data_IF_785336151578
#
_entry.id   IF_785336151578
#
_cell.length_a   1.000
_cell.length_b   1.000
_cell.length_c   1.000
_cell.angle_alpha   90.00
_cell.angle_beta   90.00
_cell.angle_gamma   90.00
#
_symmetry.space_group_name_H-M   'P 1'
#
loop_
_entity.id
_entity.type
_entity.pdbx_description
1 polymer ?
#
# COMPACT_ATOMS: atom_id res chain seq x y z
N UNK A 1 23.57 92.01 6.99
CA UNK A 1 24.11 90.62 7.94
C UNK A 1 22.57 89.62 8.23
N UNK A 2 22.18 88.58 7.06
CA UNK A 2 20.89 88.05 7.30
C UNK A 2 21.44 86.45 7.63
N UNK A 3 21.52 86.12 8.85
CA UNK A 3 21.33 85.17 9.32
C UNK A 3 20.26 83.68 8.24
N UNK A 4 20.68 82.81 7.56
CA UNK A 4 19.59 81.43 7.16
C UNK A 4 19.84 80.41 8.18
N UNK A 5 18.80 79.91 8.73
CA UNK A 5 18.57 78.67 9.89
C UNK A 5 17.67 77.84 8.22
N UNK A 6 18.69 76.70 8.48
CA UNK A 6 18.19 75.78 7.96
C UNK A 6 17.53 74.49 9.21
N UNK A 7 16.35 74.38 8.50
CA UNK A 7 15.56 73.23 9.05
C UNK A 7 15.90 72.09 8.87
N UNK A 8 16.39 71.04 9.32
CA UNK A 8 16.24 69.93 9.17
C UNK A 8 15.06 69.23 9.20
N UNK A 9 14.57 68.67 8.31
CA UNK A 9 13.10 67.84 8.25
C UNK A 9 13.92 66.44 8.44
N UNK A 10 14.07 65.69 9.90
CA UNK A 10 14.16 63.90 9.87
C UNK A 10 13.00 63.60 9.22
N UNK A 11 12.88 62.57 8.41
CA UNK A 11 11.97 61.42 7.82
C UNK A 11 12.54 60.22 8.38
N UNK A 12 11.77 60.25 9.14
CA UNK A 12 11.86 58.51 9.67
C UNK A 12 10.98 57.71 9.18
N UNK A 13 11.36 56.62 8.55
CA UNK A 13 11.26 55.82 7.80
C UNK A 13 10.83 54.78 9.01
N UNK A 14 9.22 54.74 9.00
CA UNK A 14 8.99 53.63 10.02
C UNK A 14 8.61 52.14 8.99
N UNK A 15 9.89 51.56 8.98
CA UNK A 15 10.03 49.69 9.09
C UNK A 15 8.80 49.26 9.64
N UNK A 16 7.80 49.19 8.72
CA UNK A 16 6.84 47.86 9.23
C UNK A 16 7.22 46.36 8.84
N UNK A 17 7.84 46.02 10.21
CA UNK A 17 8.21 44.74 10.32
C UNK A 17 6.95 43.84 10.20
N UNK A 18 7.26 43.33 8.97
CA UNK A 18 5.60 42.27 8.51
C UNK A 18 6.30 41.20 9.19
N UNK A 19 5.60 40.45 10.13
CA UNK A 19 5.83 39.45 10.86
C UNK A 19 5.81 38.04 9.93
N UNK A 20 6.76 37.49 9.44
CA UNK A 20 7.07 36.16 8.76
C UNK A 20 6.49 35.24 9.60
N UNK A 21 5.68 34.89 8.66
CA UNK A 21 4.34 33.55 8.91
C UNK A 21 5.61 32.59 9.24
N UNK A 22 5.49 32.20 10.67
CA UNK A 22 6.18 31.11 11.70
C UNK A 22 5.39 29.84 10.41
N UNK A 23 6.70 29.38 9.84
CA UNK A 23 5.92 27.43 8.73
C UNK A 23 5.59 26.60 9.89
N UNK A 24 4.81 26.62 9.89
CA UNK A 24 4.03 25.06 10.44
C UNK A 24 5.31 23.96 10.11
N UNK A 25 5.62 23.40 11.34
CA UNK A 25 6.37 22.39 11.42
C UNK A 25 5.77 21.32 10.17
N UNK A 26 6.55 20.07 10.14
CA UNK A 26 5.69 19.36 9.00
C UNK A 26 4.53 18.42 9.50
N UNK A 27 4.74 17.91 10.74
CA UNK A 27 3.83 17.84 11.94
C UNK A 27 3.13 17.82 11.79
N UNK A 28 3.11 19.72 12.16
CA UNK A 28 1.55 19.92 12.52
C UNK A 28 1.06 20.37 10.91
N UNK A 29 1.37 20.37 9.93
CA UNK A 29 1.00 20.65 8.93
C UNK A 29 0.18 19.54 8.74
N UNK A 30 0.85 18.40 8.48
CA UNK A 30 0.16 16.97 8.27
C UNK A 30 -0.56 16.45 9.06
N UNK A 31 -0.76 17.00 10.76
CA UNK A 31 -1.83 16.76 11.32
C UNK A 31 -3.14 17.31 11.15
N UNK A 32 -2.89 18.88 10.50
CA UNK A 32 -4.40 19.63 10.29
C UNK A 32 -4.50 19.08 8.52
N UNK A 33 -3.68 18.97 7.76
CA UNK A 33 -3.70 18.83 6.47
C UNK A 33 -4.83 16.99 6.06
N UNK A 34 -3.97 16.12 7.17
CA UNK A 34 -5.22 14.76 7.36
C UNK A 34 -5.66 14.78 7.91
N UNK A 35 -6.74 15.56 8.55
CA UNK A 35 -7.43 15.54 9.32
C UNK A 35 -8.99 15.17 9.05
N UNK A 36 -9.44 13.29 8.96
CA UNK A 36 -10.39 13.25 8.08
C UNK A 36 -11.56 13.20 8.74
N UNK A 37 -12.33 13.44 8.01
CA UNK A 37 -12.99 13.74 6.51
C UNK A 37 -12.11 14.81 6.30
N UNK A 38 -11.56 14.72 5.28
CA UNK A 38 -10.66 15.48 4.50
C UNK A 38 -11.19 16.71 3.87
N UNK A 39 -11.49 18.38 4.22
CA UNK A 39 -12.30 19.08 3.74
C UNK A 39 -11.59 19.53 1.83
N UNK A 40 -12.27 19.10 0.91
CA UNK A 40 -11.87 19.39 -0.78
C UNK A 40 -12.09 20.74 -0.67
N UNK A 41 -13.47 20.91 0.07
CA UNK A 41 -13.69 22.23 -0.74
C UNK A 41 -14.09 23.09 0.53
N UNK A 42 -14.27 24.67 0.10
CA UNK A 42 -14.26 25.72 1.22
C UNK A 42 -15.92 25.85 1.39
N UNK A 43 -15.37 27.71 1.80
CA UNK A 43 -16.69 27.99 1.99
C UNK A 43 -16.77 29.21 1.06
N UNK A 44 -18.20 29.42 0.61
CA UNK A 44 -18.18 30.26 -0.36
C UNK A 44 -17.95 29.45 -2.07
N UNK A 45 -18.05 30.53 -2.67
CA UNK A 45 -17.79 30.18 -4.31
C UNK A 45 -16.26 29.86 -4.81
N UNK A 46 -15.89 28.70 -5.39
CA UNK A 46 -14.63 28.39 -5.52
C UNK A 46 -13.90 29.15 -6.82
N UNK A 47 -13.17 29.74 -6.91
CA UNK A 47 -12.33 30.46 -7.64
C UNK A 47 -11.94 30.28 -9.18
N UNK A 48 -12.90 28.90 -9.34
CA UNK A 48 -12.25 27.91 -10.42
C UNK A 48 -13.13 27.55 -11.14
N UNK A 49 -12.63 27.21 -12.36
CA UNK A 49 -14.01 26.89 -13.37
C UNK A 49 -14.75 25.76 -13.49
N UNK A 50 -16.03 25.77 -13.85
CA UNK A 50 -16.89 24.75 -12.86
C UNK A 50 -16.70 23.37 -13.16
N UNK A 51 -15.71 23.19 -14.17
CA UNK A 51 -15.36 21.43 -14.87
C UNK A 51 -14.55 21.27 -13.33
N UNK A 52 -13.37 21.83 -12.79
CA UNK A 52 -12.29 21.90 -12.12
C UNK A 52 -13.05 21.56 -10.42
N UNK A 53 -14.12 22.06 -10.38
CA UNK A 53 -14.85 21.84 -8.89
C UNK A 53 -15.35 20.30 -8.57
N UNK A 54 -15.18 19.68 -9.85
CA UNK A 54 -15.80 18.08 -9.50
C UNK A 54 -15.05 17.32 -8.88
N UNK A 55 -13.52 17.99 -8.86
CA UNK A 55 -12.21 17.00 -8.11
C UNK A 55 -12.14 15.88 -8.53
N UNK A 56 -12.66 14.57 -9.38
CA UNK A 56 -12.74 13.84 -9.59
C UNK A 56 -11.28 13.91 -10.68
N UNK A 57 -10.85 12.31 -10.50
CA UNK A 57 -9.42 12.28 -10.99
C UNK A 57 -9.58 11.96 -12.44
N UNK A 58 -11.00 11.73 -13.06
CA UNK A 58 -10.86 12.28 -14.62
C UNK A 58 -10.67 13.59 -14.81
N UNK A 59 -11.18 14.42 -14.22
CA UNK A 59 -11.32 15.93 -14.43
C UNK A 59 -9.51 16.50 -14.73
N UNK A 60 -9.16 16.29 -13.26
CA UNK A 60 -7.53 16.29 -13.09
C UNK A 60 -6.79 15.57 -14.49
N UNK A 61 -7.08 14.64 -15.03
CA UNK A 61 -6.96 14.17 -16.09
C UNK A 61 -6.58 14.81 -17.55
N UNK A 62 -7.32 15.65 -17.34
CA UNK A 62 -7.44 16.73 -18.56
C UNK A 62 -6.31 17.64 -18.89
N UNK A 63 -5.17 17.69 -17.56
CA UNK A 63 -4.20 18.42 -17.89
C UNK A 63 -3.10 17.47 -17.50
N UNK A 64 -3.03 16.57 -16.39
CA UNK A 64 -2.04 15.29 -15.90
C UNK A 64 -2.52 14.54 -16.21
N UNK A 65 -2.12 13.82 -17.90
CA UNK A 65 -2.78 12.53 -17.96
C UNK A 65 -1.84 11.57 -17.80
N UNK A 66 -0.68 12.17 -17.72
CA UNK A 66 0.70 10.89 -17.34
C UNK A 66 0.02 10.45 -15.90
N UNK A 67 0.60 11.17 -14.94
CA UNK A 67 -0.15 10.83 -13.52
C UNK A 67 -1.34 10.29 -13.20
N UNK A 68 -2.49 10.21 -14.14
CA UNK A 68 -3.55 9.84 -14.22
C UNK A 68 -3.75 8.79 -14.54
N UNK A 69 -2.87 8.69 -15.96
CA UNK A 69 -2.43 7.22 -16.13
C UNK A 69 -1.85 6.29 -15.34
N UNK A 70 -0.89 6.78 -14.36
CA UNK A 70 0.07 5.96 -13.62
C UNK A 70 -1.25 5.62 -12.46
N UNK A 71 -1.73 6.76 -11.64
CA UNK A 71 -2.60 6.25 -10.96
C UNK A 71 -3.72 5.45 -11.40
N UNK A 72 -4.32 5.39 -12.22
CA UNK A 72 -5.42 4.43 -12.50
C UNK A 72 -5.52 2.88 -12.18
N UNK A 73 -4.41 2.54 -11.94
CA UNK A 73 -3.80 1.31 -11.90
C UNK A 73 -2.99 0.67 -10.99
N UNK A 74 -2.96 1.58 -9.92
CA UNK A 74 -2.42 1.75 -8.10
C UNK A 74 -3.87 1.07 -8.25
N UNK A 75 -3.20 0.64 -6.48
CA UNK A 75 -3.90 0.50 -5.52
C UNK A 75 -4.81 1.41 -4.75
N UNK A 76 -4.25 2.51 -4.71
CA UNK A 76 -4.80 4.06 -4.51
C UNK A 76 -5.94 4.22 -5.09
N UNK A 77 -5.80 4.16 -6.41
CA UNK A 77 -7.18 4.21 -7.40
C UNK A 77 -8.42 2.87 -7.03
N UNK A 78 -7.76 2.12 -6.33
CA UNK A 78 -8.57 0.83 -6.52
C UNK A 78 -8.97 0.49 -4.87
N UNK A 79 -8.42 1.45 -4.03
CA UNK A 79 -8.66 2.22 -2.19
C UNK A 79 -10.09 1.42 -1.89
N UNK A 80 -11.67 1.54 -2.38
CA UNK A 80 -12.34 1.16 -2.23
C UNK A 80 -12.80 0.01 -3.42
N UNK A 81 -12.10 -1.19 -3.09
CA UNK A 81 -12.17 -2.17 -3.95
C UNK A 81 -13.17 -3.47 -3.53
N UNK A 82 -13.58 -3.83 -4.61
CA UNK A 82 -14.63 -5.03 -3.79
C UNK A 82 -14.38 -5.54 -2.63
N UNK A 83 -13.40 -5.87 -2.14
CA UNK A 83 -13.42 -6.23 -0.44
C UNK A 83 -13.76 -5.34 0.60
N UNK A 84 -13.23 -3.98 0.49
CA UNK A 84 -13.90 -2.89 1.18
C UNK A 84 -15.52 -2.46 0.99
N UNK A 85 -15.91 -2.80 -0.36
CA UNK A 85 -17.43 -2.43 -0.32
C UNK A 85 -18.44 -3.73 0.34
N UNK A 86 -17.55 -4.55 -0.05
CA UNK A 86 -17.86 -5.62 0.86
C UNK A 86 -18.30 -5.94 2.24
N UNK A 87 -17.16 -5.22 2.90
CA UNK A 87 -17.17 -5.17 4.37
C UNK A 87 -17.66 -3.99 4.81
N UNK A 88 -17.95 -2.82 4.37
CA UNK A 88 -19.07 -1.52 4.41
C UNK A 88 -20.56 -1.99 4.11
N UNK A 89 -20.37 -3.10 3.61
CA UNK A 89 -22.03 -3.42 3.57
C UNK A 89 -22.35 -4.17 4.34
N UNK A 90 -21.74 -5.20 5.03
CA UNK A 90 -21.79 -5.78 5.80
C UNK A 90 -22.13 -5.38 7.66
N UNK A 91 -20.84 -4.58 7.75
CA UNK A 91 -20.96 -3.93 8.77
C UNK A 91 -21.92 -2.86 8.86
N UNK A 92 -22.22 -2.16 7.97
CA UNK A 92 -24.24 -1.92 8.24
C UNK A 92 -23.68 -0.19 8.61
N UNK A 93 -24.99 -0.06 8.86
CA UNK A 93 -25.20 1.68 9.94
C UNK A 93 -24.68 1.68 11.31
N UNK A 94 -25.09 0.46 11.83
CA UNK A 94 -24.91 0.27 13.41
C UNK A 94 -22.81 -0.01 13.74
N UNK A 95 -22.25 0.47 12.51
CA UNK A 95 -20.40 0.16 12.43
C UNK A 95 -20.02 2.14 12.52
N UNK A 96 -20.71 2.81 12.92
CA UNK A 96 -20.50 4.31 12.48
C UNK A 96 -18.85 4.73 12.27
N UNK A 97 -18.24 3.99 13.48
CA UNK A 97 -17.05 4.16 14.31
C UNK A 97 -15.99 3.58 13.31
N UNK A 98 -16.27 2.51 13.09
CA UNK A 98 -14.96 1.54 12.51
C UNK A 98 -15.57 2.02 10.88
N UNK A 99 -16.55 2.11 10.31
CA UNK A 99 -16.23 2.99 8.82
C UNK A 99 -15.59 3.91 9.01
N UNK A 100 -15.95 5.03 9.72
CA UNK A 100 -15.06 6.19 9.80
C UNK A 100 -13.40 5.72 9.79
N UNK A 101 -13.07 4.99 10.57
CA UNK A 101 -11.18 4.39 10.56
C UNK A 101 -11.31 3.51 9.13
N UNK A 102 -12.23 3.42 8.43
CA UNK A 102 -11.90 2.57 7.14
C UNK A 102 -11.40 3.69 6.04
N UNK A 103 -12.43 4.62 5.80
CA UNK A 103 -12.39 5.64 5.09
C UNK A 103 -11.51 6.90 5.00
N UNK A 104 -11.02 6.51 5.97
CA UNK A 104 -9.76 7.75 6.52
C UNK A 104 -8.57 7.31 5.71
N UNK A 105 -8.80 5.93 5.51
CA UNK A 105 -7.26 5.79 4.48
C UNK A 105 -7.98 5.74 3.17
N UNK A 106 -9.25 4.70 2.97
CA UNK A 106 -9.46 4.66 2.07
C UNK A 106 -10.45 5.41 0.58
N UNK A 107 -11.18 6.57 1.51
CA UNK A 107 -12.23 7.41 0.90
C UNK A 107 -11.88 8.50 1.42
N UNK A 108 -10.63 9.16 1.94
CA UNK A 108 -10.48 10.31 3.03
C UNK A 108 -11.42 11.46 2.88
N UNK A 109 -11.98 11.41 1.30
CA UNK A 109 -12.88 12.54 1.15
C UNK A 109 -14.24 12.97 1.88
N UNK A 110 -14.50 14.19 2.46
CA UNK A 110 -15.96 14.42 2.96
C UNK A 110 -17.09 13.92 1.84
N UNK A 111 -16.75 14.30 0.85
CA UNK A 111 -17.89 13.85 -0.25
C UNK A 111 -18.32 12.78 -0.66
N UNK A 112 -16.33 11.53 -0.15
CA UNK A 112 -16.87 10.66 -0.59
C UNK A 112 -17.50 9.94 0.72
N UNK A 113 -17.06 10.08 1.82
CA UNK A 113 -17.61 9.42 2.74
C UNK A 113 -19.55 9.90 2.71
N UNK A 114 -19.99 10.88 2.67
CA UNK A 114 -21.19 11.12 2.41
C UNK A 114 -22.31 10.00 1.36
N UNK A 115 -21.22 9.87 -0.03
CA UNK A 115 -21.64 8.75 -0.76
C UNK A 115 -21.54 7.42 -0.20
N UNK A 116 -20.49 7.22 0.19
CA UNK A 116 -20.51 5.75 1.34
C UNK A 116 -21.41 5.58 2.30
N UNK A 117 -22.18 6.51 3.03
CA UNK A 117 -23.09 6.53 4.14
C UNK A 117 -24.38 6.43 2.96
N UNK A 118 -24.41 6.83 2.05
CA UNK A 118 -26.13 6.70 1.45
C UNK A 118 -25.96 5.61 0.43
N UNK A 119 -25.06 4.46 0.36
CA UNK A 119 -24.72 3.43 -0.26
C UNK A 119 -24.80 1.86 1.17
N UNK A 120 -24.26 2.26 2.46
CA UNK A 120 -24.46 1.71 3.18
C UNK A 120 -26.18 1.56 3.74
N UNK A 121 -26.56 2.26 3.60
CA UNK A 121 -28.27 2.67 3.71
C UNK A 121 -29.54 2.04 2.84
N UNK A 122 -28.05 1.19 1.59
CA UNK A 122 -29.26 0.47 0.63
C UNK A 122 -29.05 1.39 -0.80
N UNK A 123 -28.80 2.80 -0.79
CA UNK A 123 -27.97 3.01 -2.35
C UNK A 123 -27.14 2.84 -2.90
N UNK A 124 -27.21 3.13 -3.87
CA UNK A 124 -26.14 2.90 -4.92
C UNK A 124 -24.42 3.43 -4.95
N UNK A 125 -23.40 3.06 -5.08
CA UNK A 125 -22.13 3.96 -4.81
C UNK A 125 -21.89 4.41 -5.79
N UNK A 126 -21.35 5.92 -5.67
CA UNK A 126 -21.12 6.65 -6.65
C UNK A 126 -19.65 6.68 -6.96
N UNK A 127 -19.53 7.07 -8.14
CA UNK A 127 -18.29 7.40 -8.87
C UNK A 127 -16.99 7.81 -8.10
N UNK A 128 -17.78 8.90 -7.45
CA UNK A 128 -16.23 9.84 -6.35
C UNK A 128 -15.68 9.01 -5.71
N UNK A 129 -17.14 8.30 -4.99
CA UNK A 129 -16.49 7.28 -3.63
C UNK A 129 -15.79 5.66 -4.26
N UNK A 130 -16.21 5.84 -5.37
CA UNK A 130 -14.79 4.19 -6.20
C UNK A 130 -13.98 4.47 -6.62
N UNK A 131 -13.19 6.07 -7.06
CA UNK A 131 -12.16 6.31 -6.90
C UNK A 131 -11.21 6.36 -6.04
N UNK A 132 -11.58 5.42 -4.68
CA UNK A 132 -10.61 5.17 -3.63
C UNK A 132 -10.00 6.66 -2.87
N UNK A 133 -8.60 6.60 -3.37
CA UNK A 133 -7.63 8.02 -2.82
C UNK A 133 -7.67 8.16 -4.22
N UNK A 134 -8.05 9.76 -4.56
CA UNK A 134 -8.25 10.02 -6.03
C UNK A 134 -7.07 11.42 -5.41
N UNK A 135 -7.08 11.92 -6.78
CA UNK A 135 -6.05 13.35 -6.89
C UNK A 135 -6.19 14.21 -6.12
N UNK A 136 -7.28 14.32 -5.83
CA UNK A 136 -7.90 15.61 -4.82
C UNK A 136 -7.42 15.67 -3.36
N UNK A 137 -7.74 13.59 -2.90
CA UNK A 137 -7.54 13.40 -1.61
C UNK A 137 -6.07 13.79 -1.19
N UNK A 138 -5.18 14.06 -2.12
CA UNK A 138 -3.48 14.38 -1.75
C UNK A 138 -3.82 16.12 -2.06
N UNK A 139 -4.12 16.38 -2.99
CA UNK A 139 -3.75 17.59 -3.37
C UNK A 139 -4.69 18.66 -3.18
N UNK A 140 -5.62 18.71 -2.70
CA UNK A 140 -6.61 19.73 -2.67
C UNK A 140 -7.13 19.33 -1.00
N UNK A 141 -6.96 21.27 -0.30
CA UNK A 141 -7.92 21.42 0.77
C UNK A 141 -8.69 22.75 0.56
N UNK A 142 -9.36 23.38 1.10
CA UNK A 142 -10.53 23.87 1.05
C UNK A 142 -10.55 25.21 -0.30
N UNK A 143 -10.66 24.16 -1.48
CA UNK A 143 -9.89 24.78 -2.82
C UNK A 143 -9.30 25.18 -3.33
N UNK A 144 -7.85 24.75 -2.16
CA UNK A 144 -6.49 25.47 -2.09
C UNK A 144 -5.44 23.93 -2.69
N UNK A 145 -5.01 24.29 -4.04
CA UNK A 145 -4.18 22.88 -4.58
C UNK A 145 -2.34 23.26 -3.94
N UNK A 146 -2.50 21.66 -3.66
CA UNK A 146 -1.07 21.90 -3.02
C UNK A 146 -0.04 20.42 -3.85
N UNK A 147 1.55 20.60 -3.43
CA UNK A 147 1.95 19.80 -3.75
C UNK A 147 3.58 20.00 -3.61
N UNK A 148 4.49 18.89 -4.31
CA UNK A 148 6.23 19.33 -4.19
C UNK A 148 6.47 20.44 -4.76
N UNK A 149 7.43 20.89 -4.25
CA UNK A 149 8.14 22.22 -4.47
C UNK A 149 9.33 21.70 -5.46
N UNK A 150 8.60 22.47 -7.05
CA UNK A 150 8.98 22.06 -8.08
C UNK A 150 9.30 23.60 -8.76
N UNK A 151 10.95 23.68 -9.32
CA UNK A 151 11.03 24.97 -9.46
C UNK A 151 10.89 25.36 -10.46
N UNK A 152 10.38 24.64 -11.45
CA UNK A 152 9.60 24.98 -12.78
C UNK A 152 8.35 25.70 -12.62
N UNK A 153 7.76 25.62 -11.49
CA UNK A 153 6.40 25.82 -11.20
C UNK A 153 6.23 27.31 -10.33
N UNK A 154 7.17 27.15 -9.55
CA UNK A 154 7.76 28.67 -8.38
C UNK A 154 8.28 29.74 -9.60
N UNK A 155 9.16 29.45 -10.47
CA UNK A 155 9.55 30.50 -11.54
C UNK A 155 8.48 31.09 -12.84
N UNK A 156 7.46 30.16 -12.66
CA UNK A 156 6.17 30.53 -13.52
C UNK A 156 5.01 31.76 -12.71
N UNK A 157 5.22 31.72 -11.64
CA UNK A 157 4.02 32.89 -11.55
C UNK A 157 2.90 32.65 -11.44
N UNK A 158 2.33 31.04 -11.76
CA UNK A 158 1.42 30.69 -12.82
C UNK A 158 -0.09 30.61 -11.92
N UNK A 159 -0.82 31.02 -12.14
CA UNK A 159 -2.13 31.35 -11.71
C UNK A 159 -3.29 30.51 -12.04
N UNK A 160 -2.08 29.02 -13.07
CA UNK A 160 -3.49 28.31 -13.41
C UNK A 160 -3.86 27.18 -12.01
N UNK A 161 -4.86 27.32 -12.25
CA UNK A 161 -5.77 26.74 -10.72
C UNK A 161 -5.99 27.59 -10.23
N UNK A 162 -5.96 29.10 -9.90
CA UNK A 162 -5.98 29.72 -9.08
C UNK A 162 -5.02 29.96 -7.94
N UNK A 163 -4.22 29.36 -8.17
CA UNK A 163 -3.12 29.22 -7.42
C UNK A 163 -2.80 27.90 -6.89
N UNK A 164 -1.30 27.81 -6.76
CA UNK A 164 -0.68 26.84 -6.20
C UNK A 164 0.15 26.88 -5.06
N UNK A 165 0.23 26.17 -4.16
CA UNK A 165 0.99 25.93 -2.59
C UNK A 165 1.69 24.96 -2.57
N UNK A 166 3.02 25.29 -3.04
CA UNK A 166 4.13 24.14 -2.97
C UNK A 166 4.46 23.94 -1.09
N UNK A 167 4.39 22.59 -1.00
CA UNK A 167 5.03 22.08 0.51
C UNK A 167 5.41 20.89 0.69
N UNK A 168 6.75 21.15 1.08
CA UNK A 168 7.95 20.00 1.22
C UNK A 168 7.34 18.88 1.83
N UNK A 169 6.08 18.77 2.71
CA UNK A 169 5.73 17.63 3.31
C UNK A 169 5.60 16.11 2.32
N UNK A 170 5.38 16.77 1.07
CA UNK A 170 5.08 15.90 0.12
C UNK A 170 6.12 15.27 -0.50
N UNK A 171 7.23 15.64 -0.25
CA UNK A 171 8.58 14.78 -0.82
C UNK A 171 8.71 14.08 0.48
N UNK A 172 8.31 14.14 1.64
CA UNK A 172 8.48 13.31 3.10
C UNK A 172 7.85 12.04 3.29
N UNK A 173 8.55 10.98 3.45
CA UNK A 173 7.63 9.92 3.81
C UNK A 173 6.34 9.96 4.75
N UNK A 174 6.49 10.93 5.66
CA UNK A 174 5.84 11.26 6.50
C UNK A 174 4.31 11.51 6.45
N UNK A 175 4.33 12.16 4.82
CA UNK A 175 3.21 12.33 4.52
C UNK A 175 2.43 10.80 3.70
N UNK A 176 3.01 9.76 3.86
CA UNK A 176 2.61 8.55 3.91
C UNK A 176 2.24 7.47 5.17
N UNK A 177 2.64 7.99 5.71
CA UNK A 177 2.08 7.26 6.89
C UNK A 177 1.15 8.13 8.00
N UNK A 178 0.45 8.89 7.50
CA UNK A 178 -1.28 9.23 7.63
C UNK A 178 -1.99 7.70 7.37
N UNK A 179 -1.77 7.29 6.61
CA UNK A 179 -2.66 6.10 6.26
C UNK A 179 -1.99 5.02 6.66
N UNK A 180 -0.33 4.70 6.36
CA UNK A 180 0.58 3.51 6.22
C UNK A 180 1.32 3.22 7.61
N UNK A 181 0.95 4.08 8.67
CA UNK A 181 1.15 3.56 10.08
C UNK A 181 0.05 4.45 10.68
N UNK A 182 -0.81 2.94 11.73
CA UNK A 182 -1.64 3.29 12.84
C UNK A 182 -1.15 4.24 13.92
N UNK A 183 -2.31 5.00 14.52
CA UNK A 183 -1.51 6.14 15.59
C UNK A 183 -1.14 5.17 16.76
N UNK A 184 -0.41 5.59 17.98
CA UNK A 184 0.32 4.99 19.50
C UNK A 184 -0.95 4.23 19.67
N UNK A 185 -2.01 4.31 20.38
CA UNK A 185 -2.73 4.08 20.59
C UNK A 185 -3.90 2.92 19.63
N UNK A 186 -3.30 3.11 18.27
CA UNK A 186 -4.30 1.85 17.42
C UNK A 186 -3.89 0.61 17.34
N UNK A 187 -4.76 -0.26 16.79
CA UNK A 187 -5.05 -1.72 17.10
C UNK A 187 -3.71 -2.56 16.80
N UNK A 188 -3.34 -3.33 18.06
CA UNK A 188 -2.21 -3.92 17.90
C UNK A 188 -2.30 -5.41 18.50
N UNK A 189 -1.42 -6.22 17.70
CA UNK A 189 -1.08 -7.75 18.73
C UNK A 189 0.13 -8.05 18.63
N UNK A 190 0.82 -8.75 20.15
CA UNK A 190 2.06 -8.68 20.53
C UNK A 190 2.46 -7.93 20.52
N UNK A 191 2.40 -6.46 20.79
CA UNK A 191 3.00 -4.80 20.77
C UNK A 191 3.49 -4.25 19.49
N UNK A 192 2.94 -4.84 18.61
CA UNK A 192 3.68 -4.60 17.06
C UNK A 192 1.72 -4.02 16.65
N UNK A 193 1.85 -2.68 16.07
CA UNK A 193 0.18 -2.11 15.27
C UNK A 193 -0.12 -3.00 13.96
N UNK A 194 -0.73 -3.62 13.97
CA UNK A 194 -1.44 -3.91 12.69
C UNK A 194 -0.96 -3.29 10.98
N UNK A 195 -1.08 -1.53 11.55
CA UNK A 195 -0.64 -1.19 10.02
C UNK A 195 0.69 -0.45 11.04
N UNK A 196 2.47 -0.76 10.70
CA UNK A 196 3.46 -0.55 11.37
C UNK A 196 4.34 -0.05 10.07
N UNK A 197 4.13 -0.45 8.55
CA UNK A 197 5.16 0.16 7.40
C UNK A 197 5.74 1.22 7.83
N UNK A 198 5.53 2.19 7.98
CA UNK A 198 6.20 3.78 8.23
C UNK A 198 7.47 3.65 9.54
N UNK A 199 6.96 2.84 10.47
CA UNK A 199 7.95 2.69 11.66
C UNK A 199 9.22 1.50 10.88
N UNK A 200 8.80 0.95 10.56
CA UNK A 200 9.44 -0.28 10.09
C UNK A 200 10.56 -0.07 8.92
N UNK A 201 10.10 1.16 7.89
CA UNK A 201 10.59 1.57 7.11
C UNK A 201 11.56 2.97 8.02
N UNK A 202 11.22 3.35 8.69
CA UNK A 202 12.19 4.77 9.66
C UNK A 202 13.38 3.88 10.18
N UNK A 203 13.15 2.66 10.92
CA UNK A 203 14.39 2.23 11.81
C UNK A 203 15.10 1.00 10.58
N UNK A 204 14.55 0.89 9.55
CA UNK A 204 15.41 0.20 8.24
C UNK A 204 16.78 1.03 7.63
N UNK A 205 17.96 0.36 7.24
CA UNK A 205 18.67 1.03 6.40
C UNK A 205 18.54 2.23 5.63
N UNK A 206 17.56 1.89 4.78
CA UNK A 206 16.66 2.90 3.73
C UNK A 206 15.88 4.01 4.65
N UNK A 207 15.69 4.15 5.82
CA UNK A 207 14.79 5.39 6.29
C UNK A 207 16.52 5.85 6.74
N UNK A 208 17.19 5.47 7.67
CA UNK A 208 18.30 6.49 8.03
C UNK A 208 19.41 6.95 6.78
N UNK A 209 19.09 5.96 5.69
CA UNK A 209 19.87 6.76 4.32
C UNK A 209 19.17 7.98 4.11
N UNK A 210 18.02 8.27 4.16
CA UNK A 210 17.00 9.07 3.97
C UNK A 210 16.20 9.00 2.68
N UNK A 211 16.69 7.44 2.01
CA UNK A 211 15.51 7.07 0.82
C UNK A 211 14.27 6.96 1.40
N UNK A 212 13.15 7.67 0.53
CA UNK A 212 11.64 7.95 1.12
C UNK A 212 11.03 6.94 -0.10
N UNK A 213 9.53 6.73 1.12
CA UNK A 213 8.42 6.23 0.63
C UNK A 213 8.57 6.20 -1.30
N UNK A 214 8.32 7.80 -1.28
CA UNK A 214 8.48 7.68 -2.86
C UNK A 214 9.64 7.85 -4.02
N UNK A 215 10.81 7.79 -3.15
CA UNK A 215 11.97 7.48 -4.08
C UNK A 215 11.53 5.65 -4.99
N UNK A 216 10.73 4.63 -3.88
CA UNK A 216 10.72 3.85 -4.41
C UNK A 216 9.26 3.57 -5.07
N UNK A 217 7.96 4.18 -4.40
CA UNK A 217 6.49 3.61 -4.88
C UNK A 217 6.10 5.20 -5.87
N UNK A 218 7.14 6.37 -5.86
CA UNK A 218 6.59 7.11 -6.78
C UNK A 218 8.01 7.45 -7.42
N UNK A 219 8.88 6.65 -8.66
CA UNK A 219 9.74 7.05 -9.04
C UNK A 219 9.63 8.03 -10.02
N UNK A 220 10.79 9.45 -9.69
CA UNK A 220 10.72 10.06 -10.81
C UNK A 220 8.84 10.90 -10.83
N UNK A 221 8.56 10.82 -9.48
CA UNK A 221 7.04 11.73 -9.47
C UNK A 221 5.75 10.66 -9.79
N UNK A 222 6.22 9.50 -10.70
CA UNK A 222 5.14 8.62 -11.38
C UNK A 222 4.64 8.51 -10.34
N UNK A 223 3.07 8.28 -10.49
CA UNK A 223 2.00 7.97 -9.60
C UNK A 223 1.79 6.71 -9.73
N UNK A 224 3.09 5.60 -9.89
CA UNK A 224 2.31 3.91 -9.97
C UNK A 224 1.88 3.44 -8.43
N UNK A 225 2.38 3.92 -7.25
CA UNK A 225 2.22 3.11 -5.90
C UNK A 225 2.01 1.76 -6.34
N UNK A 226 3.01 1.41 -6.66
CA UNK A 226 3.50 -0.01 -7.36
C UNK A 226 3.69 -1.13 -5.70
N UNK A 227 3.27 -2.00 -5.24
CA UNK A 227 3.32 -2.48 -4.29
C UNK A 227 3.33 -4.25 -4.06
N UNK A 228 2.95 -5.16 -3.16
CA UNK A 228 2.70 -6.46 -3.14
C UNK A 228 1.95 -7.21 -4.81
N UNK A 229 0.68 -6.48 -5.08
CA UNK A 229 -0.08 -6.73 -6.64
C UNK A 229 1.02 -6.47 -7.86
N UNK A 230 1.99 -6.04 -7.70
CA UNK A 230 2.87 -5.58 -9.06
C UNK A 230 3.91 -7.04 -8.89
N UNK A 231 4.06 -7.74 -9.87
CA UNK A 231 4.69 -9.27 -9.67
C UNK A 231 6.26 -8.46 -9.87
N UNK A 232 6.50 -7.64 -10.99
CA UNK A 232 7.69 -7.09 -11.54
C UNK A 232 7.78 -6.28 -10.17
N UNK A 233 8.02 -5.25 -9.98
CA UNK A 233 8.05 -4.55 -8.79
C UNK A 233 8.33 -5.48 -7.84
N UNK A 234 8.11 -6.55 -7.39
CA UNK A 234 8.58 -7.30 -6.00
C UNK A 234 9.35 -8.14 -6.53
N UNK A 235 9.71 -8.83 -7.89
CA UNK A 235 10.86 -9.18 -8.49
C UNK A 235 12.16 -8.64 -8.01
N UNK A 236 12.03 -7.49 -8.07
CA UNK A 236 13.23 -6.34 -8.25
C UNK A 236 13.44 -6.05 -7.01
N UNK A 237 12.51 -5.95 -5.59
CA UNK A 237 12.75 -5.98 -4.51
C UNK A 237 13.18 -7.47 -3.47
N UNK A 238 13.23 -8.32 -4.01
CA UNK A 238 13.61 -9.54 -3.76
C UNK A 238 14.44 -10.31 -4.26
N UNK A 239 15.68 -11.31 -3.84
CA UNK A 239 16.60 -12.01 -3.87
C UNK A 239 16.52 -13.47 -3.56
N UNK A 240 15.95 -13.97 -4.85
CA UNK A 240 15.88 -15.58 -5.35
C UNK A 240 17.03 -16.09 -5.05
N UNK A 241 17.57 -17.36 -4.32
CA UNK A 241 18.99 -18.57 -4.90
C UNK A 241 18.39 -19.73 -4.79
N UNK A 242 18.55 -20.32 -5.69
CA UNK A 242 18.37 -21.93 -5.94
C UNK A 242 19.66 -22.77 -6.14
N UNK A 243 19.74 -23.63 -4.91
CA UNK A 243 20.93 -24.32 -4.82
C UNK A 243 20.37 -25.63 -4.43
N UNK A 244 21.48 -26.83 -5.39
CA UNK A 244 21.19 -28.44 -5.00
C UNK A 244 22.69 -28.99 -4.59
N UNK A 245 22.67 -29.01 -3.29
CA UNK A 245 23.72 -29.58 -2.92
C UNK A 245 23.66 -30.97 -2.53
N UNK A 246 24.79 -31.85 -2.98
CA UNK A 246 24.94 -33.34 -3.13
C UNK A 246 24.59 -33.77 -1.32
N UNK A 247 24.20 -34.42 -1.60
CA UNK A 247 23.84 -35.72 -0.65
C UNK A 247 23.83 -36.88 -0.05
N UNK A 248 24.22 -37.62 -0.84
CA UNK A 248 24.34 -39.09 -1.20
C UNK A 248 23.29 -39.53 -2.39
N UNK A 249 23.65 -41.04 -2.72
CA UNK A 249 22.81 -41.47 -3.71
C UNK A 249 21.63 -41.63 -3.61
N UNK A 250 20.88 -41.74 -2.80
CA UNK A 250 19.54 -42.01 -2.39
C UNK A 250 18.55 -41.19 -1.71
N UNK A 251 19.40 -39.87 -1.69
CA UNK A 251 18.14 -38.52 -1.54
C UNK A 251 18.39 -36.86 -2.38
N UNK A 252 17.63 -36.97 -2.28
CA UNK A 252 17.09 -35.30 -3.10
C UNK A 252 17.71 -33.96 -2.00
N UNK A 253 18.49 -33.24 -2.21
CA UNK A 253 18.62 -31.81 -1.41
C UNK A 253 18.98 -30.79 -2.25
N UNK A 254 17.85 -29.85 -1.75
CA UNK A 254 17.90 -28.88 -1.97
C UNK A 254 17.49 -27.01 -1.27
N UNK A 255 18.22 -26.20 -1.72
CA UNK A 255 18.16 -25.15 -0.57
C UNK A 255 17.55 -24.02 -1.64
N UNK A 256 15.86 -23.35 -0.96
CA UNK A 256 15.50 -22.56 -1.83
C UNK A 256 15.52 -20.86 -1.07
N UNK A 257 16.07 -19.77 -1.14
CA UNK A 257 16.34 -19.13 -0.05
C UNK A 257 15.84 -17.79 -0.88
N UNK A 258 14.52 -16.91 -0.08
CA UNK A 258 14.55 -15.59 -0.32
C UNK A 258 14.90 -14.16 0.66
N UNK A 259 15.81 -13.80 -0.08
CA UNK A 259 15.87 -12.68 0.62
C UNK A 259 15.46 -11.26 0.15
N UNK A 260 14.86 -10.31 1.38
CA UNK A 260 14.53 -8.99 1.73
C UNK A 260 15.84 -8.14 1.33
N UNK A 261 16.05 -7.84 -0.48
CA UNK A 261 17.03 -6.90 -0.53
C UNK A 261 16.74 -5.48 -1.04
N UNK A 262 15.39 -5.27 -1.71
CA UNK A 262 15.16 -3.72 -1.87
C UNK A 262 13.95 -3.75 -1.23
N UNK A 263 13.52 -3.54 -0.13
CA UNK A 263 12.33 -3.03 0.32
C UNK A 263 12.89 -3.00 1.86
N UNK A 264 12.26 -1.48 2.05
CA UNK A 264 12.85 -0.69 3.39
C UNK A 264 12.02 -1.05 4.16
N UNK A 265 10.90 -1.96 4.14
CA UNK A 265 10.46 -2.47 5.54
C UNK A 265 10.10 -3.49 5.46
N UNK A 266 9.20 -4.19 6.42
CA UNK A 266 9.40 -5.33 6.42
C UNK A 266 8.93 -6.08 4.99
N UNK A 267 8.89 -7.27 4.13
CA UNK A 267 8.36 -8.43 3.47
C UNK A 267 7.46 -9.51 3.97
N UNK A 268 6.19 -9.22 3.13
CA UNK A 268 5.30 -8.75 2.60
C UNK A 268 5.19 -8.30 4.16
N UNK A 269 4.64 -6.48 3.82
CA UNK A 269 4.22 -5.88 5.16
C UNK A 269 2.53 -6.21 5.06
N UNK A 270 2.05 -5.93 6.25
CA UNK A 270 0.73 -5.74 6.41
C UNK A 270 0.26 -7.46 7.24
N UNK A 271 -0.87 -7.41 7.40
CA UNK A 271 -1.04 -9.16 7.88
C UNK A 271 -1.92 -9.78 6.57
N UNK A 272 -2.30 -9.07 5.54
CA UNK A 272 -3.32 -9.53 4.60
C UNK A 272 -2.27 -10.28 3.68
N UNK A 273 -1.03 -10.01 2.99
CA UNK A 273 -0.61 -10.83 1.96
C UNK A 273 0.12 -11.80 2.62
N UNK A 274 0.37 -13.16 2.32
CA UNK A 274 1.45 -14.37 2.32
C UNK A 274 2.10 -15.11 1.09
N UNK A 275 3.54 -15.02 1.35
CA UNK A 275 4.55 -15.50 -0.08
C UNK A 275 5.02 -17.09 1.10
N UNK A 276 4.47 -17.86 -0.30
CA UNK A 276 4.86 -19.09 -0.13
C UNK A 276 6.13 -19.74 -1.03
N UNK A 277 6.50 -20.37 -0.31
CA UNK A 277 8.19 -21.19 -1.21
C UNK A 277 7.90 -22.50 -0.58
N UNK A 278 7.62 -23.32 -2.13
CA UNK A 278 7.37 -24.83 -1.90
C UNK A 278 8.90 -24.95 -2.87
N UNK A 279 8.96 -26.61 -2.30
CA UNK A 279 9.94 -27.64 -3.19
C UNK A 279 9.51 -29.17 -3.23
N UNK A 280 9.26 -29.53 -4.38
CA UNK A 280 8.50 -30.92 -3.83
C UNK A 280 8.91 -31.96 -5.26
N UNK A 281 8.67 -32.94 -5.39
CA UNK A 281 9.11 -34.11 -5.93
C UNK A 281 7.94 -34.30 -6.97
N UNK A 282 8.40 -34.51 -8.85
CA UNK A 282 7.15 -34.39 -9.27
C UNK A 282 7.81 -36.17 -9.97
N UNK A 283 6.60 -36.60 -10.00
CA UNK A 283 6.00 -37.74 -10.52
C UNK A 283 5.80 -37.55 -12.18
N UNK A 284 6.36 -37.51 -13.38
CA UNK A 284 5.90 -36.79 -14.29
C UNK A 284 5.62 -35.23 -14.16
N UNK A 285 4.37 -35.27 -14.36
CA UNK A 285 3.54 -33.89 -14.44
C UNK A 285 2.64 -33.77 -12.42
N UNK A 286 2.56 -34.89 -11.91
CA UNK A 286 2.26 -35.01 -10.82
C UNK A 286 3.25 -34.38 -9.91
N UNK A 287 3.09 -33.81 -8.44
CA UNK A 287 3.30 -34.33 -7.39
C UNK A 287 3.11 -35.63 -6.86
N UNK A 288 4.62 -36.00 -6.70
CA UNK A 288 4.82 -37.09 -6.17
C UNK A 288 4.38 -37.09 -4.28
N UNK A 289 3.26 -38.25 -3.71
CA UNK A 289 3.12 -38.09 -2.20
C UNK A 289 4.22 -37.48 -1.43
N UNK A 290 3.44 -37.05 -0.51
CA UNK A 290 4.02 -36.50 0.68
C UNK A 290 5.66 -36.12 0.69
N UNK A 291 6.12 -35.42 -0.74
CA UNK A 291 7.53 -35.28 -0.71
C UNK A 291 7.26 -33.45 -0.67
N UNK A 292 5.90 -32.89 -0.90
CA UNK A 292 6.13 -31.70 -0.34
C UNK A 292 6.71 -31.09 0.58
N UNK A 293 7.55 -29.84 0.38
CA UNK A 293 8.01 -29.30 1.78
C UNK A 293 8.06 -27.81 1.50
N UNK A 294 7.30 -26.60 2.67
CA UNK A 294 6.69 -25.46 2.12
C UNK A 294 7.69 -24.69 3.49
N UNK A 295 7.39 -23.13 3.37
CA UNK A 295 7.51 -22.41 4.28
C UNK A 295 6.74 -21.32 4.00
N UNK A 296 6.02 -20.63 4.91
CA UNK A 296 5.45 -19.34 4.69
C UNK A 296 6.22 -18.16 5.54
N UNK A 297 5.85 -16.85 4.70
CA UNK A 297 6.37 -15.95 5.05
C UNK A 297 4.97 -14.58 5.10
N UNK A 298 4.75 -14.36 6.09
CA UNK A 298 3.42 -13.75 6.63
C UNK A 298 3.57 -13.39 8.16
N UNK A 299 2.56 -11.94 8.42
CA UNK A 299 2.08 -12.20 9.57
C UNK A 299 0.66 -12.63 10.04
N UNK A 300 0.32 -13.65 10.46
CA UNK A 300 -0.69 -14.28 10.53
C UNK A 300 -1.69 -14.59 11.91
N UNK A 301 -2.87 -13.61 11.77
CA UNK A 301 -3.49 -13.48 12.46
C UNK A 301 -5.65 -14.08 12.38
N UNK A 302 -5.69 -13.76 13.62
CA UNK A 302 -7.02 -14.57 13.62
C UNK A 302 -7.92 -13.67 13.07
N UNK A 303 -9.54 -13.85 12.94
CA UNK A 303 -10.06 -12.43 11.71
C UNK A 303 -10.54 -11.48 12.79
N UNK A 304 -10.83 -11.84 13.95
CA UNK A 304 -11.39 -11.28 14.92
C UNK A 304 -10.52 -10.12 15.50
N UNK A 305 -9.09 -10.12 14.98
CA UNK A 305 -8.03 -9.35 15.19
C UNK A 305 -7.54 -8.98 16.51
N UNK A 306 -7.49 -10.17 17.58
CA UNK A 306 -7.08 -10.25 18.93
C UNK A 306 -5.89 -10.77 19.09
N UNK A 307 -5.58 -11.83 18.36
CA UNK A 307 -4.48 -12.59 18.55
C UNK A 307 -3.73 -12.77 17.31
N UNK A 308 -2.11 -12.69 17.32
CA UNK A 308 -1.25 -13.51 16.36
C UNK A 308 -1.21 -14.72 16.24
N UNK A 309 -0.81 -15.25 15.21
CA UNK A 309 0.15 -16.98 15.50
C UNK A 309 0.95 -16.95 14.95
N UNK A 310 1.63 -16.28 14.46
CA UNK A 310 3.15 -16.28 14.07
C UNK A 310 3.13 -15.08 12.91
N UNK A 311 4.48 -14.33 13.48
CA UNK A 311 4.94 -13.36 12.28
C UNK A 311 6.50 -13.81 11.60
N UNK A 312 6.42 -13.97 10.55
CA UNK A 312 7.96 -14.56 9.74
C UNK A 312 8.13 -13.64 8.88
N UNK A 313 7.59 -12.50 8.56
CA UNK A 313 7.50 -11.48 7.38
C UNK A 313 9.41 -11.07 7.25
N UNK A 314 9.87 -10.48 6.49
CA UNK A 314 11.29 -10.85 6.57
C UNK A 314 11.47 -8.70 6.69
N UNK A 315 12.77 -8.57 7.53
CA UNK A 315 12.85 -7.48 7.72
C UNK A 315 13.84 -7.10 6.52
N UNK A 316 13.98 -5.53 6.31
CA UNK A 316 15.26 -5.62 4.99
C UNK A 316 16.79 -6.13 5.40
N UNK A 317 16.78 -6.79 4.22
CA UNK A 317 18.31 -7.79 4.86
C UNK A 317 18.22 -9.19 5.13
N UNK A 318 16.94 -9.51 5.61
CA UNK A 318 16.47 -10.74 6.21
C UNK A 318 16.28 -12.20 5.19
N UNK A 319 16.73 -13.04 5.32
CA UNK A 319 16.57 -14.24 4.83
C UNK A 319 15.55 -15.47 4.94
N UNK A 320 14.98 -15.92 4.69
CA UNK A 320 14.64 -16.52 4.50
C UNK A 320 14.49 -18.39 3.68
N UNK A 321 15.49 -19.18 4.25
CA UNK A 321 15.42 -20.68 3.97
C UNK A 321 14.49 -21.72 3.63
N UNK A 322 14.28 -22.35 2.94
CA UNK A 322 13.74 -23.66 3.34
C UNK A 322 14.86 -24.71 2.69
N UNK A 323 15.02 -25.70 3.32
CA UNK A 323 15.69 -26.83 3.09
C UNK A 323 14.83 -27.82 2.75
N UNK A 324 15.55 -28.28 1.40
CA UNK A 324 14.88 -29.71 1.06
C UNK A 324 15.66 -31.05 1.04
N UNK A 325 15.83 -32.03 1.96
CA UNK A 325 16.61 -33.17 2.15
C UNK A 325 15.84 -34.40 2.96
N UNK A 326 15.05 -35.18 1.64
CA UNK A 326 14.48 -36.26 1.63
C UNK A 326 15.08 -37.44 0.87
N UNK A 327 14.53 -38.72 1.46
CA UNK A 327 14.96 -39.71 -0.29
C UNK A 327 14.16 -39.43 -1.18
N UNK A 328 14.49 -40.01 -2.58
CA UNK A 328 14.24 -39.99 -3.43
C UNK A 328 12.77 -40.83 -3.67
N UNK A 329 11.77 -40.30 -4.09
CA UNK A 329 10.10 -41.08 -4.02
C UNK A 329 10.44 -41.63 -5.13
N UNK A 330 10.14 -43.17 -5.29
CA UNK A 330 10.07 -43.70 -6.30
C UNK A 330 8.97 -43.25 -7.54
N UNK A 331 10.08 -43.18 -8.65
CA UNK A 331 9.50 -42.55 -10.15
C UNK A 331 9.52 -41.14 -9.80
N UNK A 332 9.91 -40.59 -9.10
CA UNK A 332 10.21 -38.79 -9.07
C UNK A 332 11.18 -38.50 -10.41
N UNK A 333 10.89 -38.00 -11.26
CA UNK A 333 11.61 -37.60 -12.40
C UNK A 333 12.08 -35.85 -12.75
N UNK A 334 11.45 -35.17 -11.55
CA UNK A 334 11.86 -34.01 -11.41
C UNK A 334 12.07 -33.50 -10.10
N UNK A 335 12.97 -32.60 -9.97
CA UNK A 335 11.98 -31.47 -8.57
C UNK A 335 11.83 -30.19 -9.12
N UNK A 336 10.74 -29.96 -8.48
CA UNK A 336 10.01 -28.30 -8.59
C UNK A 336 10.55 -27.83 -7.23
N UNK A 337 10.72 -26.61 -7.65
CA UNK A 337 10.46 -25.29 -6.54
C UNK A 337 9.79 -23.92 -7.45
N UNK A 338 8.98 -23.21 -6.16
CA UNK A 338 8.20 -22.12 -6.38
C UNK A 338 7.80 -21.36 -5.60
N UNK A 339 8.20 -20.09 -5.68
CA UNK A 339 7.41 -18.88 -4.91
C UNK A 339 6.40 -18.70 -5.62
N UNK A 340 5.40 -18.29 -4.54
CA UNK A 340 4.05 -17.97 -4.83
C UNK A 340 3.61 -16.46 -4.08
N UNK A 341 3.15 -15.54 -4.42
CA UNK A 341 2.87 -14.65 -4.02
C UNK A 341 0.92 -14.54 -3.72
N UNK A 342 0.58 -14.66 -2.30
CA UNK A 342 -1.07 -14.34 -2.43
C UNK A 342 -1.01 -13.66 -2.13
N UNK A 343 -1.45 -11.59 -2.33
CA UNK A 343 -1.72 -10.34 -1.96
C UNK A 343 -2.79 -10.51 -0.93
N UNK A 344 -3.97 -11.10 -1.40
CA UNK A 344 -5.33 -10.86 -0.44
C UNK A 344 -5.65 -12.41 0.15
N UNK A 345 -4.48 -13.22 0.98
CA UNK A 345 -4.42 -13.90 1.44
C UNK A 345 -5.62 -13.87 2.45
N UNK A 346 -5.03 -13.15 3.66
CA UNK A 346 -6.66 -12.65 4.81
C UNK A 346 -7.67 -12.67 4.32
N UNK A 347 -8.10 -11.36 3.27
CA UNK A 347 -9.29 -11.25 2.87
C UNK A 347 -10.24 -13.25 2.37
N UNK A 348 -9.02 -13.58 1.45
CA UNK A 348 -9.82 -14.64 1.13
C UNK A 348 -10.42 -15.55 2.39
N UNK A 349 -9.85 -15.36 2.83
CA UNK A 349 -10.16 -16.16 4.58
C UNK A 349 -11.35 -15.50 5.28
N UNK A 350 -11.42 -14.36 5.41
CA UNK A 350 -11.96 -13.14 5.52
C UNK A 350 -13.27 -13.69 5.26
N UNK A 351 -14.00 -13.60 3.79
CA UNK A 351 -14.75 -13.60 2.95
C UNK A 351 -15.43 -15.01 3.15
N UNK A 352 -14.64 -16.16 2.97
CA UNK A 352 -14.70 -17.34 3.53
C UNK A 352 -15.41 -17.54 4.76
N UNK A 353 -15.24 -17.05 5.37
CA UNK A 353 -15.59 -17.35 7.02
C UNK A 353 -17.45 -16.36 6.95
N UNK A 354 -17.04 -15.01 6.64
CA UNK A 354 -18.42 -14.53 6.41
C UNK A 354 -19.47 -15.17 5.64
N UNK A 355 -19.53 -16.08 4.73
CA UNK A 355 -20.01 -16.48 3.80
C UNK A 355 -20.34 -18.14 4.70
N UNK A 356 -19.98 -18.27 5.22
CA UNK A 356 -19.98 -19.77 6.11
C UNK A 356 -20.93 -18.99 7.24
N UNK A 357 -20.89 -18.32 8.10
CA UNK A 357 -20.93 -17.95 9.69
C UNK A 357 -21.87 -16.99 10.12
N UNK A 358 -21.61 -16.40 8.65
CA UNK A 358 -22.96 -14.80 9.29
C UNK A 358 -23.77 -14.42 8.27
N UNK A 359 -25.43 -13.81 9.08
CA UNK A 359 -26.24 -13.95 8.22
C UNK A 359 -26.11 -12.81 7.41
N UNK A 360 -26.56 -12.56 5.82
CA UNK A 360 -26.96 -11.82 5.24
C UNK A 360 -27.60 -11.48 4.45
N UNK A 361 -28.16 -10.23 3.67
CA UNK A 361 -29.10 -10.27 2.79
C UNK A 361 -28.41 -11.06 1.70
N UNK A 362 -29.18 -10.87 0.69
CA UNK A 362 -28.86 -11.48 -0.93
C UNK A 362 -27.54 -10.68 -1.61
N UNK A 363 -28.00 -8.96 -1.03
CA UNK A 363 -27.08 -7.91 -1.79
C UNK A 363 -25.59 -8.08 -0.66
N UNK A 364 -25.65 -8.57 -0.35
CA UNK A 364 -24.44 -7.69 0.66
C UNK A 364 -23.78 -9.71 0.31
N UNK A 365 -23.93 -11.18 0.52
CA UNK A 365 -23.37 -12.23 0.60
C UNK A 365 -23.06 -11.78 -1.38
N UNK A 366 -24.10 -11.33 -2.43
CA UNK A 366 -23.02 -10.98 -3.34
C UNK A 366 -22.10 -10.29 -3.78
N UNK A 367 -22.15 -9.33 -2.91
CA UNK A 367 -20.82 -8.46 -2.51
C UNK A 367 -19.70 -8.96 -2.42
N UNK A 368 -19.63 -9.78 -1.14
CA UNK A 368 -18.94 -10.58 -0.72
C UNK A 368 -18.28 -11.62 -1.60
N UNK A 369 -19.57 -12.74 -2.25
CA UNK A 369 -18.80 -13.65 -3.24
C UNK A 369 -17.70 -12.89 -4.09
N UNK A 370 -18.04 -11.60 -4.98
CA UNK A 370 -17.59 -11.05 -5.68
C UNK A 370 -15.96 -10.79 -5.37
N UNK A 371 -16.13 -10.09 -4.42
CA UNK A 371 -15.11 -9.90 -3.68
C UNK A 371 -13.85 -10.92 -3.26
N UNK A 372 -14.66 -12.09 -2.69
CA UNK A 372 -14.07 -13.61 -2.77
C UNK A 372 -13.32 -14.01 -4.03
N UNK A 373 -14.49 -14.04 -4.82
CA UNK A 373 -13.79 -14.28 -6.45
C UNK A 373 -12.56 -13.32 -6.79
N UNK A 374 -12.78 -12.06 -6.96
CA UNK A 374 -11.27 -11.54 -7.01
C UNK A 374 -10.33 -11.55 -6.27
N UNK A 375 -9.98 -11.79 -5.14
CA UNK A 375 -9.39 -12.07 -4.28
C UNK A 375 -8.24 -13.58 -4.25
N UNK A 376 -9.41 -14.31 -4.65
CA UNK A 376 -8.66 -15.86 -5.26
C UNK A 376 -8.00 -15.49 -6.37
N UNK A 377 -8.05 -14.89 -7.29
CA UNK A 377 -7.39 -14.62 -8.41
C UNK A 377 -6.23 -13.71 -8.39
N UNK A 378 -5.58 -13.04 -7.42
CA UNK A 378 -4.61 -11.90 -7.18
C UNK A 378 -3.11 -12.74 -7.17
N UNK A 379 -3.47 -13.73 -6.95
CA UNK A 379 -2.02 -15.02 -6.82
C UNK A 379 -1.08 -14.90 -7.39
N UNK A 380 -0.09 -14.61 -7.67
CA UNK A 380 1.06 -15.07 -8.90
C UNK A 380 2.14 -15.84 -8.72
N UNK A 381 2.90 -16.58 -9.04
CA UNK A 381 4.15 -17.11 -9.40
C UNK A 381 5.39 -15.87 -9.19
N UNK A 382 5.92 -15.72 -8.34
CA UNK A 382 7.32 -14.82 -8.85
C UNK A 382 8.40 -15.44 -9.03
N UNK A 383 8.35 -16.67 -8.35
CA UNK A 383 9.40 -17.20 -9.30
C UNK A 383 9.55 -19.18 -9.37
N UNK A 384 10.28 -19.13 -10.08
CA UNK A 384 9.97 -20.97 -10.26
C UNK A 384 10.98 -21.70 -11.17
N UNK A 385 11.07 -23.27 -10.23
CA UNK A 385 12.13 -23.67 -11.88
C UNK A 385 11.73 -25.18 -11.21
N UNK A 386 12.33 -26.00 -12.26
CA UNK A 386 11.97 -27.33 -12.53
C UNK A 386 13.28 -28.38 -12.79
N UNK A 387 14.02 -28.87 -12.24
CA UNK A 387 15.66 -29.63 -12.46
C UNK A 387 14.85 -31.09 -12.59
N UNK A 388 15.54 -31.81 -13.86
CA UNK A 388 15.70 -33.21 -13.65
C UNK A 388 16.26 -33.79 -12.45
N UNK A 389 15.98 -34.69 -12.02
CA UNK A 389 16.42 -35.83 -11.38
C UNK A 389 17.10 -36.80 -12.16
N UNK A 390 18.04 -37.71 -11.64
CA UNK A 390 18.78 -38.72 -12.46
C UNK A 390 17.89 -39.81 -12.07
N UNK A 391 17.73 -40.57 -12.82
CA UNK A 391 16.95 -41.53 -12.60
C UNK A 391 17.78 -42.71 -11.49
N UNK A 392 16.71 -42.97 -10.59
CA UNK A 392 17.13 -43.85 -9.49
C UNK A 392 18.28 -45.34 -10.29
N UNK A 393 18.80 -45.72 -10.02
CA UNK A 393 18.84 -47.16 -10.25
C UNK A 393 18.10 -47.85 -9.52
N UNK A 394 17.61 -48.45 -10.01
CA UNK A 394 15.67 -49.34 -9.66
C UNK A 394 17.18 -50.59 -8.95
N UNK A 395 17.03 -50.34 -7.42
CA UNK A 395 17.52 -51.50 -6.33
C UNK A 395 17.09 -52.89 -7.24
N UNK A 396 17.73 -53.45 -8.26
CA UNK A 396 17.18 -55.05 -8.47
C UNK A 396 17.04 -55.59 -7.06
N UNK A 397 16.15 -56.06 -6.77
CA UNK A 397 16.10 -57.27 -6.06
C UNK A 397 16.02 -58.07 -6.54
N UNK A 398 17.01 -59.25 -6.65
CA UNK A 398 17.57 -60.62 -6.45
C UNK A 398 17.18 -60.87 -5.19
#
# INVERSE_FOLDING_TARGET
>A
MRRARHVLTAVLFSLAVVPAARALSTTAFLASYWHAPVSLGGVGKPPWPAFETRLSARTCALCHAAQYKAWRTSRHARAMGAGVIAQLAVAGVRARAFVGGCLSCHAPGRRQWREVQAFIRGGHLRALAREGVGCADCHVRHYQRFGPPLAAFIAAGSVIHGGFTPESAFTRSRFCAVCHQFHRSGARLDGVLLENTYNEWRNSSYGRAGVTCQDCHMPGGRHTFAGIHDAAFVRRAVRVRWRRPACGRLRVCAQLSLTNTGVGHDFPTYTTPKVVMRIEELCGDRVCAKTRRQSVIARRINLELTRQYFDTRLAPGATRRLVYAMPQEAGATALAARIVVYPDAAYVRFFRAYLAHYHMTARERLLIERALNHDRHSSYVLWRVRSPLRAGASAGLR
#
